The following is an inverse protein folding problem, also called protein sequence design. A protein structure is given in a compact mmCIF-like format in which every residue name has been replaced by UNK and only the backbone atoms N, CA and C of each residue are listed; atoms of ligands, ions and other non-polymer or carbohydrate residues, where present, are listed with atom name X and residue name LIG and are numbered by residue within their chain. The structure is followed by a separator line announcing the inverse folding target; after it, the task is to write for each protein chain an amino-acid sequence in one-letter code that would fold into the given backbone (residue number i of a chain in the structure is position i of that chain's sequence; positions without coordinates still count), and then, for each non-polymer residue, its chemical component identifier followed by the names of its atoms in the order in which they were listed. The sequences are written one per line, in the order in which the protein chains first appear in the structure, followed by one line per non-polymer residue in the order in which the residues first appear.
data_IF_973738032960
#
_entry.id   IF_973738032960
#
_cell.length_a   1.000
_cell.length_b   1.000
_cell.length_c   1.000
_cell.angle_alpha   90.00
_cell.angle_beta   90.00
_cell.angle_gamma   90.00
#
_symmetry.space_group_name_H-M   'P 1'
#
loop_
_entity.id
_entity.type
_entity.pdbx_description
1 polymer ?
#
# COMPACT_ATOMS: atom_id res chain seq x y z
N UNK A 1 -13.76 14.90 -27.34
CA UNK A 1 -14.16 13.63 -27.41
C UNK A 1 -14.89 13.04 -26.38
N UNK A 2 -16.41 13.17 -26.18
CA UNK A 2 -17.17 13.52 -24.97
C UNK A 2 -17.27 11.80 -23.97
N UNK A 3 -16.55 11.53 -23.06
CA UNK A 3 -16.94 10.19 -22.50
C UNK A 3 -18.03 9.81 -22.39
N UNK A 4 -18.39 9.53 -22.66
CA UNK A 4 -19.94 8.72 -21.66
C UNK A 4 -20.09 8.40 -20.39
N UNK A 5 -20.93 9.82 -19.41
CA UNK A 5 -21.42 9.88 -18.42
C UNK A 5 -22.10 8.45 -17.81
N UNK A 6 -21.26 7.32 -17.38
CA UNK A 6 -22.05 6.62 -16.61
C UNK A 6 -22.96 7.18 -15.56
N UNK A 7 -24.15 7.28 -15.55
CA UNK A 7 -24.87 7.81 -13.94
C UNK A 7 -24.33 7.38 -12.68
N UNK A 8 -23.29 7.84 -12.43
CA UNK A 8 -22.27 7.20 -11.22
C UNK A 8 -23.47 7.62 -10.43
N UNK A 9 -23.43 6.52 -9.14
CA UNK A 9 -24.87 6.90 -7.77
C UNK A 9 -24.18 8.30 -7.59
N UNK A 10 -24.94 9.48 -7.35
CA UNK A 10 -24.51 10.91 -6.90
C UNK A 10 -25.13 10.88 -5.60
N UNK A 11 -24.86 11.57 -4.32
CA UNK A 11 -24.71 11.42 -3.27
C UNK A 11 -25.11 12.91 -2.65
N UNK A 12 -25.55 13.74 -2.25
CA UNK A 12 -25.70 15.07 -1.71
C UNK A 12 -25.08 15.00 -0.09
N UNK A 13 -24.22 15.53 -0.05
CA UNK A 13 -23.06 15.58 1.14
C UNK A 13 -22.96 17.09 1.63
N UNK A 14 -22.41 17.63 2.70
CA UNK A 14 -21.90 18.62 3.45
C UNK A 14 -20.82 18.43 3.98
N UNK A 15 -19.62 19.25 2.85
CA UNK A 15 -18.27 19.39 3.17
C UNK A 15 -17.62 20.50 3.48
N UNK A 16 -16.42 19.77 4.74
CA UNK A 16 -16.02 21.32 5.60
C UNK A 16 -14.32 20.90 4.85
N UNK A 17 -14.12 22.20 5.27
CA UNK A 17 -12.20 22.41 3.89
C UNK A 17 -11.57 22.29 5.60
N UNK A 18 -11.45 22.18 6.73
CA UNK A 18 -10.81 22.07 8.14
C UNK A 18 -10.23 22.86 8.31
N UNK A 19 -10.40 24.19 7.31
CA UNK A 19 -9.69 25.63 8.11
C UNK A 19 -11.23 26.50 8.12
N UNK A 20 -12.03 26.39 8.10
CA UNK A 20 -12.79 27.19 8.36
C UNK A 20 -14.05 26.37 9.03
N UNK A 21 -14.87 26.76 9.59
CA UNK A 21 -16.30 26.34 9.65
C UNK A 21 -17.13 26.21 9.25
N UNK A 22 -17.10 26.19 8.08
CA UNK A 22 -17.92 26.87 7.02
C UNK A 22 -18.56 25.84 6.86
N UNK A 23 -19.67 25.46 6.49
CA UNK A 23 -20.13 24.44 5.28
C UNK A 23 -20.45 24.87 3.75
N UNK A 24 -20.30 23.73 3.05
CA UNK A 24 -20.04 23.59 1.47
C UNK A 24 -20.93 22.48 1.28
N UNK A 25 -22.06 22.78 0.61
CA UNK A 25 -23.08 21.45 -0.10
C UNK A 25 -22.23 21.09 -0.82
N UNK A 26 -22.26 20.03 -1.44
CA UNK A 26 -21.77 19.26 -2.44
C UNK A 26 -22.23 18.32 -3.09
N UNK A 27 -22.32 17.72 -3.81
CA UNK A 27 -22.28 16.10 -4.37
C UNK A 27 -21.89 15.27 -4.70
N UNK A 28 -21.48 14.57 -3.91
CA UNK A 28 -20.27 13.24 -3.86
C UNK A 28 -20.37 12.05 -4.99
N UNK A 29 -19.75 11.80 -5.98
CA UNK A 29 -19.41 11.21 -7.15
C UNK A 29 -18.34 10.51 -7.16
N UNK A 30 -18.16 9.23 -7.34
CA UNK A 30 -17.26 8.35 -7.32
C UNK A 30 -17.11 7.90 -8.94
N UNK A 31 -16.31 7.92 -9.77
CA UNK A 31 -15.65 7.32 -11.11
C UNK A 31 -14.53 6.88 -11.07
N UNK A 32 -14.13 5.48 -11.97
CA UNK A 32 -12.44 5.22 -11.71
C UNK A 32 -11.76 5.29 -10.30
N UNK A 33 -12.54 4.98 -9.03
CA UNK A 33 -12.05 4.87 -8.08
C UNK A 33 -11.48 6.18 -7.18
N UNK A 34 -12.13 7.90 -8.49
CA UNK A 34 -11.97 9.01 -7.68
C UNK A 34 -12.79 9.19 -7.20
N UNK A 35 -13.46 9.96 -6.03
CA UNK A 35 -14.58 10.63 -5.73
C UNK A 35 -14.48 12.21 -5.94
N UNK A 36 -15.37 12.43 -6.63
CA UNK A 36 -16.19 13.96 -7.09
C UNK A 36 -16.33 14.34 -6.42
N UNK A 37 -15.85 15.76 -5.74
CA UNK A 37 -17.34 16.96 -5.48
C UNK A 37 -17.17 17.98 -6.37
N UNK A 38 -18.72 18.02 -6.54
CA UNK A 38 -19.43 19.49 -6.95
C UNK A 38 -20.20 20.18 -6.29
N UNK A 39 -20.54 21.39 -6.38
CA UNK A 39 -21.32 22.46 -5.61
C UNK A 39 -20.71 23.51 -5.31
N UNK A 40 -20.97 23.91 -4.16
CA UNK A 40 -20.01 25.09 -3.40
C UNK A 40 -18.69 24.73 -3.62
N UNK A 41 -18.26 23.53 -3.13
CA UNK A 41 -16.67 23.40 -3.59
C UNK A 41 -16.39 22.09 -4.39
N UNK A 42 -15.14 21.82 -5.55
CA UNK A 42 -15.31 21.46 -6.28
C UNK A 42 -13.81 20.72 -6.19
N UNK A 43 -13.91 19.21 -5.58
CA UNK A 43 -12.96 18.70 -5.20
C UNK A 43 -12.24 17.28 -5.86
N UNK A 44 -11.23 16.62 -6.61
CA UNK A 44 -11.24 14.95 -6.06
C UNK A 44 -10.22 14.49 -5.73
N UNK A 45 -10.45 13.53 -5.20
CA UNK A 45 -9.09 12.41 -4.01
C UNK A 45 -9.37 10.78 -4.66
N UNK A 46 -8.33 10.01 -4.63
CA UNK A 46 -8.88 9.19 -4.85
C UNK A 46 -9.06 8.20 -3.44
N UNK A 47 -10.44 7.61 -3.91
CA UNK A 47 -10.82 6.76 -2.74
C UNK A 47 -9.94 5.70 -1.69
N UNK A 48 -8.80 5.27 -2.13
CA UNK A 48 -7.52 5.29 -1.00
C UNK A 48 -7.15 6.21 -0.29
N UNK A 49 -7.38 7.14 -0.34
CA UNK A 49 -6.95 8.14 0.77
C UNK A 49 -8.09 8.93 1.85
N UNK A 50 -9.01 8.26 1.23
CA UNK A 50 -10.34 8.79 1.98
C UNK A 50 -10.63 7.68 3.08
N UNK A 51 -11.15 8.00 4.18
CA UNK A 51 -11.63 7.66 5.78
C UNK A 51 -12.85 7.64 5.54
N UNK A 52 -13.71 6.72 5.91
CA UNK A 52 -14.72 6.47 6.34
C UNK A 52 -14.60 5.68 7.06
N UNK A 53 -15.27 7.10 8.28
CA UNK A 53 -15.60 6.80 9.96
C UNK A 53 -17.18 5.42 9.73
N UNK A 54 -16.52 4.30 10.43
CA UNK A 54 -17.86 3.60 10.28
C UNK A 54 -18.59 3.14 11.67
N UNK A 55 -18.72 4.58 12.49
CA UNK A 55 -19.38 4.50 13.38
C UNK A 55 -20.42 5.28 13.56
N UNK A 56 -21.50 5.02 13.62
CA UNK A 56 -22.38 5.54 14.64
C UNK A 56 -24.22 4.69 13.12
N UNK A 57 -24.85 3.62 14.75
CA UNK A 57 -25.91 3.35 13.75
C UNK A 57 -27.04 4.35 13.39
N UNK A 58 -27.05 5.81 14.11
CA UNK A 58 -27.99 6.17 14.00
C UNK A 58 -27.43 7.96 13.98
N UNK A 59 -26.36 8.25 13.15
CA UNK A 59 -25.58 9.38 12.97
C UNK A 59 -24.82 9.39 11.33
N UNK A 60 -24.43 10.65 10.98
CA UNK A 60 -24.26 11.23 9.64
C UNK A 60 -23.12 10.69 9.23
N UNK A 61 -22.89 10.01 8.05
CA UNK A 61 -21.70 9.18 8.25
C UNK A 61 -20.42 10.02 7.60
N UNK A 62 -18.81 9.97 8.63
CA UNK A 62 -17.74 10.91 7.75
C UNK A 62 -16.96 10.82 7.02
N UNK A 63 -16.60 11.35 6.14
CA UNK A 63 -15.57 11.11 5.07
C UNK A 63 -14.56 11.65 5.30
N UNK A 64 -13.59 11.67 5.75
CA UNK A 64 -12.35 12.28 6.11
C UNK A 64 -11.30 12.21 5.11
N UNK A 65 -10.80 13.61 4.48
CA UNK A 65 -9.11 13.72 3.61
C UNK A 65 -8.46 13.42 4.50
N UNK A 66 -6.82 13.31 3.66
CA UNK A 66 -5.76 13.22 4.53
C UNK A 66 -5.20 14.58 4.99
N UNK A 67 -5.86 15.75 4.52
CA UNK A 67 -6.15 17.44 5.03
C UNK A 67 -6.59 17.30 6.51
N UNK A 68 -7.26 16.86 6.96
CA UNK A 68 -7.95 17.07 7.82
C UNK A 68 -9.62 17.64 7.29
N UNK A 69 -9.97 17.95 5.98
CA UNK A 69 -11.46 18.04 5.44
C UNK A 69 -12.20 16.90 5.75
N UNK A 70 -13.41 17.19 5.74
CA UNK A 70 -14.44 16.15 5.21
C UNK A 70 -15.57 16.35 5.09
N UNK A 71 -16.74 15.17 4.62
CA UNK A 71 -17.60 14.88 4.32
C UNK A 71 -18.62 14.41 5.50
N UNK A 72 -19.52 15.15 5.81
CA UNK A 72 -20.62 14.42 6.64
C UNK A 72 -22.17 14.24 5.38
N UNK A 73 -22.46 12.81 5.35
CA UNK A 73 -23.29 12.18 4.68
C UNK A 73 -24.93 11.95 5.31
N UNK A 74 -25.63 12.27 4.86
CA UNK A 74 -26.92 12.76 5.82
C UNK A 74 -27.47 11.03 5.21
N UNK A 75 -28.02 11.40 3.58
CA UNK A 75 -28.34 10.16 3.03
C UNK A 75 -27.50 8.72 2.59
N UNK A 76 -27.83 7.86 3.80
CA UNK A 76 -27.20 6.83 4.23
C UNK A 76 -27.66 5.51 2.96
N UNK A 77 -28.68 6.02 2.41
CA UNK A 77 -29.02 4.56 1.59
C UNK A 77 -28.45 4.87 0.15
N UNK A 78 -28.60 6.42 -0.24
CA UNK A 78 -27.70 6.63 -1.22
C UNK A 78 -25.67 6.06 -1.23
N UNK A 79 -25.31 6.82 0.18
CA UNK A 79 -23.90 6.55 -0.10
C UNK A 79 -23.83 4.95 0.52
N UNK A 80 -24.53 3.78 0.88
CA UNK A 80 -24.15 2.80 0.97
C UNK A 80 -24.37 1.82 -0.50
N UNK A 81 -25.68 2.16 -1.28
CA UNK A 81 -25.90 2.58 -2.87
C UNK A 81 -24.10 2.55 -3.68
N UNK A 82 -24.11 3.99 -3.33
CA UNK A 82 -22.61 4.42 -3.75
C UNK A 82 -21.80 3.68 -3.83
N UNK A 83 -21.26 3.20 -2.25
CA UNK A 83 -19.98 2.11 -2.05
C UNK A 83 -20.63 0.63 -2.60
N UNK A 84 -21.49 0.27 -2.86
CA UNK A 84 -21.57 -1.41 -3.29
C UNK A 84 -21.50 -0.82 -4.82
N UNK A 85 -21.62 0.26 -5.10
CA UNK A 85 -21.48 0.56 -7.20
C UNK A 85 -20.16 0.64 -7.02
N UNK A 86 -19.22 1.36 -5.95
CA UNK A 86 -17.60 1.26 -6.14
C UNK A 86 -17.02 0.39 -5.95
N UNK A 87 -17.93 -1.09 -5.70
CA UNK A 87 -17.49 -1.94 -4.59
C UNK A 87 -15.97 -2.20 -5.10
N UNK A 88 -15.05 -2.20 -3.76
CA UNK A 88 -13.92 -2.85 -3.27
C UNK A 88 -13.05 -3.69 -4.45
N UNK A 89 -13.00 -3.54 -5.41
CA UNK A 89 -12.61 -4.30 -6.78
C UNK A 89 -11.14 -3.61 -7.38
N UNK A 90 -11.09 -2.44 -7.65
CA UNK A 90 -9.54 -2.23 -7.39
C UNK A 90 -8.49 -2.11 -6.34
N UNK A 91 -8.69 -1.87 -5.18
CA UNK A 91 -8.07 -1.16 -3.89
C UNK A 91 -7.20 -2.22 -3.68
N UNK A 92 -7.91 -4.23 -4.06
CA UNK A 92 -6.85 -5.22 -4.21
C UNK A 92 -5.84 -5.02 -5.11
N UNK A 93 -6.41 -4.97 -6.13
CA UNK A 93 -5.34 -5.63 -7.12
C UNK A 93 -4.15 -4.08 -7.12
N UNK A 94 -4.63 -2.98 -7.42
CA UNK A 94 -3.61 -2.27 -6.92
C UNK A 94 -2.41 -1.99 -5.97
N UNK A 95 -3.30 -2.61 -4.59
CA UNK A 95 -2.66 -2.80 -3.39
C UNK A 95 -1.67 -4.16 -3.51
N UNK A 96 -1.93 -5.36 -4.38
CA UNK A 96 -1.27 -6.60 -4.85
C UNK A 96 -0.26 -6.12 -5.71
N UNK A 97 -0.25 -5.40 -6.94
CA UNK A 97 0.55 -4.77 -7.44
C UNK A 97 1.41 -4.36 -6.94
N UNK A 98 1.59 -3.19 -6.28
CA UNK A 98 2.39 -2.61 -4.99
C UNK A 98 3.43 -3.79 -4.33
N UNK A 99 2.27 -4.51 -3.63
CA UNK A 99 3.41 -5.63 -2.50
C UNK A 99 4.15 -6.61 -3.20
N UNK A 100 3.68 -7.25 -4.13
CA UNK A 100 4.31 -8.09 -5.18
C UNK A 100 6.12 -7.05 -5.82
N UNK A 101 5.91 -5.95 -6.19
CA UNK A 101 7.17 -5.06 -6.08
C UNK A 101 7.93 -5.54 -4.89
N UNK A 102 7.70 -5.19 -3.94
CA UNK A 102 7.99 -5.35 -2.78
C UNK A 102 8.69 -6.67 -1.81
N UNK A 103 7.76 -7.49 -2.14
CA UNK A 103 7.99 -9.02 -2.14
C UNK A 103 9.28 -9.12 -2.98
N UNK A 104 9.05 -9.03 -4.26
CA UNK A 104 10.19 -9.42 -5.40
C UNK A 104 11.39 -8.65 -5.02
N UNK A 105 11.57 -7.67 -4.51
CA UNK A 105 12.97 -6.76 -3.97
C UNK A 105 13.44 -7.36 -2.94
N UNK A 106 12.65 -7.39 -2.08
CA UNK A 106 13.14 -8.33 -0.67
C UNK A 106 14.10 -9.61 -1.14
N UNK A 107 12.78 -10.61 -1.85
CA UNK A 107 13.51 -12.02 -2.19
C UNK A 107 14.57 -11.63 -3.30
N UNK A 108 14.66 -10.81 -3.99
CA UNK A 108 16.25 -10.63 -4.91
C UNK A 108 17.38 -10.33 -3.65
N UNK A 109 17.24 -8.94 -3.14
CA UNK A 109 17.85 -8.30 -1.59
C UNK A 109 18.54 -10.01 -0.82
N UNK A 110 17.75 -11.08 -0.65
CA UNK A 110 17.86 -11.62 0.07
C UNK A 110 18.45 -13.21 -0.33
N UNK A 111 18.58 -13.18 -2.00
CA UNK A 111 19.60 -13.67 -2.84
C UNK A 111 20.61 -13.13 -3.26
N UNK A 112 20.55 -11.72 -2.98
CA UNK A 112 21.79 -11.22 -3.49
C UNK A 112 22.48 -11.47 -1.97
N UNK A 113 22.19 -11.46 -1.11
CA UNK A 113 22.86 -11.52 0.22
C UNK A 113 23.54 -12.49 0.73
N UNK A 114 22.94 -13.59 0.03
CA UNK A 114 23.33 -15.09 0.44
C UNK A 114 24.02 -15.58 -1.01
N UNK A 115 23.89 -14.73 -1.98
CA UNK A 115 25.07 -15.04 -2.93
C UNK A 115 26.63 -14.34 -2.42
N UNK A 116 26.05 -13.08 -2.22
CA UNK A 116 27.44 -12.52 -1.47
C UNK A 116 28.59 -13.23 -0.29
N UNK A 117 27.61 -13.92 0.70
CA UNK A 117 28.23 -14.22 1.39
C UNK A 117 28.35 -15.49 1.17
N UNK A 118 27.83 -15.93 0.23
CA UNK A 118 28.91 -17.76 -0.26
C UNK A 118 30.03 -17.60 -0.76
N UNK A 119 29.78 -16.65 -2.07
CA UNK A 119 30.84 -16.26 -2.57
C UNK A 119 32.00 -15.68 -1.85
N UNK A 120 32.04 -15.11 -0.87
CA UNK A 120 33.12 -14.19 -0.04
C UNK A 120 33.16 -14.99 1.10
N UNK A 121 32.36 -15.40 1.98
CA UNK A 121 32.96 -16.35 2.93
C UNK A 121 33.31 -17.54 2.83
N UNK A 122 33.21 -18.54 1.51
CA UNK A 122 33.86 -19.65 1.24
C UNK A 122 35.28 -19.31 1.07
N UNK A 123 35.70 -18.56 0.16
CA UNK A 123 37.17 -18.61 -0.36
C UNK A 123 37.64 -17.66 0.77
N UNK A 124 37.19 -16.91 1.59
CA UNK A 124 37.98 -16.57 2.83
C UNK A 124 38.13 -17.48 4.19
N UNK A 125 37.28 -18.50 4.16
CA UNK A 125 37.32 -19.49 4.57
C UNK A 125 38.34 -20.84 4.52
N UNK A 126 38.62 -20.75 3.10
CA UNK A 126 39.54 -21.81 2.57
C UNK A 126 40.64 -20.84 2.65
N UNK A 127 41.30 -20.09 2.08
CA UNK A 127 42.11 -19.15 2.81
C UNK A 127 42.66 -19.55 3.93
N UNK A 128 41.94 -18.88 5.27
CA UNK A 128 41.73 -19.48 6.75
C UNK A 128 42.25 -20.90 7.14
N UNK A 129 42.36 -21.88 6.25
CA UNK A 129 42.41 -23.05 6.78
C UNK A 129 43.32 -23.47 6.03
N UNK A 130 44.01 -22.69 5.07
CA UNK A 130 45.18 -23.24 4.46
C UNK A 130 46.29 -22.74 5.44
N UNK A 131 46.17 -21.55 5.74
CA UNK A 131 47.27 -20.72 6.49
C UNK A 131 47.58 -20.95 7.76
N UNK A 132 46.39 -21.52 8.42
CA UNK A 132 45.88 -22.37 10.00
C UNK A 132 46.52 -24.00 9.51
N UNK A 133 47.27 -24.52 8.58
CA UNK A 133 48.18 -25.66 8.85
C UNK A 133 49.52 -25.42 9.06
N UNK A 134 49.87 -25.18 10.11
CA UNK A 134 51.30 -25.72 10.55
C UNK A 134 51.85 -26.76 10.06
N UNK A 135 52.73 -27.14 9.03
CA UNK A 135 53.70 -27.93 8.38
C UNK A 135 53.89 -29.31 9.43
N UNK A 136 53.34 -29.25 10.97
CA UNK A 136 53.86 -30.53 11.67
C UNK A 136 53.21 -32.00 11.00
N UNK A 137 52.14 -32.08 10.97
CA UNK A 137 51.28 -33.09 10.39
C UNK A 137 52.31 -34.53 9.54
N UNK A 138 52.40 -33.10 8.79
CA UNK A 138 52.44 -34.02 7.11
C UNK A 138 54.06 -35.15 7.30
N UNK A 139 55.04 -35.18 8.53
CA UNK A 139 56.18 -35.86 8.29
C UNK A 139 56.16 -37.25 9.20
N UNK A 140 54.86 -37.65 10.38
CA UNK A 140 54.90 -38.91 10.78
C UNK A 140 54.19 -39.87 10.32
N UNK A 141 53.67 -39.26 9.93
CA UNK A 141 53.31 -40.49 8.49
C UNK A 141 53.95 -41.47 8.22
N UNK A 142 55.02 -41.05 8.34
CA UNK A 142 56.44 -42.19 7.83
C UNK A 142 57.15 -43.26 8.47
N UNK A 143 56.44 -43.41 10.03
CA UNK A 143 56.86 -44.12 10.93
C UNK A 143 56.35 -45.28 11.12
N UNK A 144 55.39 -45.54 9.84
CA UNK A 144 54.57 -46.81 9.95
C UNK A 144 55.03 -47.59 9.71
N UNK A 145 56.85 -48.28 8.80
CA UNK A 145 56.53 -49.83 7.98
C UNK A 145 58.27 -49.78 8.20
N UNK A 146 58.78 -50.62 9.26
CA UNK A 146 59.24 -51.81 9.90
C UNK A 146 59.36 -52.50 11.39
#
# INVERSE_FOLDING_TARGET
MSGAQHPAAAVAARYFDGRTSRLHRVTLTVENGVAQLDGDARRAAPLAELRVSERSRHAARKVTFADGAYLEIDDRAGFELLLRATGHRDSLVVRLQHSWRGVLAAAAATVALLALGYLHLLPAAAGWIADALPLSVERQLGQGVQ
#
